data_IF_881489811001
#
_entry.id   IF_881489811001
#
_cell.length_a   1.000
_cell.length_b   1.000
_cell.length_c   1.000
_cell.angle_alpha   90.00
_cell.angle_beta   90.00
_cell.angle_gamma   90.00
#
_symmetry.space_group_name_H-M   'P 1'
#
loop_
_entity.id
_entity.type
_entity.pdbx_description
1 polymer ?
#
# COMPACT_ATOMS: atom_id res chain seq x y z
N UNK A 1 8.64 -13.26 -9.60
CA UNK A 1 7.56 -12.83 -9.49
C UNK A 1 7.60 -11.71 -9.73
N UNK A 2 7.68 -10.54 -10.93
CA UNK A 2 7.23 -9.37 -11.14
C UNK A 2 6.22 -8.49 -9.58
N UNK A 3 6.64 -8.52 -8.84
CA UNK A 3 5.68 -7.69 -7.59
C UNK A 3 4.76 -6.84 -8.39
N UNK A 4 5.37 -5.74 -9.33
CA UNK A 4 4.59 -4.76 -10.30
C UNK A 4 3.08 -5.54 -10.65
N UNK A 5 3.01 -6.50 -10.82
CA UNK A 5 1.83 -7.43 -11.33
C UNK A 5 0.82 -8.69 -10.14
N UNK A 6 0.94 -8.15 -8.98
CA UNK A 6 0.08 -8.78 -7.98
C UNK A 6 -1.15 -7.81 -8.25
N UNK A 7 -2.39 -8.34 -8.73
CA UNK A 7 -3.73 -7.64 -8.31
C UNK A 7 -4.24 -9.05 -7.28
N UNK A 8 -4.69 -7.80 -6.31
CA UNK A 8 -5.37 -8.71 -5.09
C UNK A 8 -6.67 -7.51 -5.19
N UNK A 9 -8.06 -8.98 -5.24
CA UNK A 9 -8.82 -8.75 -4.77
C UNK A 9 -9.87 -7.80 -4.03
N UNK A 10 -10.44 -6.72 -4.20
CA UNK A 10 -10.87 -6.67 -2.96
C UNK A 10 -10.10 -5.51 -1.87
N UNK A 11 -8.92 -5.17 -2.23
CA UNK A 11 -8.33 -3.84 -1.71
C UNK A 11 -8.42 -2.63 -2.50
N UNK A 12 -8.17 -1.71 -1.82
CA UNK A 12 -8.28 -0.53 -2.21
C UNK A 12 -7.12 0.04 -2.88
N UNK A 13 -6.85 -0.38 -4.57
CA UNK A 13 -5.59 0.41 -4.68
C UNK A 13 -5.60 1.95 -4.83
N UNK A 14 -4.74 2.67 -4.74
CA UNK A 14 -4.14 3.62 -4.76
C UNK A 14 -5.08 4.32 -5.77
N UNK A 15 -6.61 4.64 -6.07
CA UNK A 15 -7.06 5.61 -6.86
C UNK A 15 -5.95 6.88 -7.56
N UNK A 16 -5.52 6.46 -8.93
CA UNK A 16 -4.43 8.35 -9.59
C UNK A 16 -5.94 9.51 -8.75
N UNK A 17 -5.54 10.33 -7.99
CA UNK A 17 -6.94 11.17 -7.53
C UNK A 17 -6.83 11.96 -9.53
N UNK A 18 -7.91 11.78 -9.34
CA UNK A 18 -8.38 13.09 -10.69
C UNK A 18 -7.67 14.71 -10.53
N UNK A 19 -7.10 14.83 -11.80
CA UNK A 19 -5.96 15.66 -11.60
C UNK A 19 -7.40 17.07 -11.83
N UNK A 20 -7.31 18.19 -11.22
CA UNK A 20 -7.68 19.47 -11.17
C UNK A 20 -7.62 20.20 -12.59
N UNK A 21 -8.21 20.27 -13.29
CA UNK A 21 -7.99 21.22 -15.08
C UNK A 21 -7.87 22.46 -14.37
N UNK A 22 -6.36 22.97 -14.95
CA UNK A 22 -5.84 24.07 -14.97
C UNK A 22 -4.79 24.05 -14.14
N UNK A 23 -4.07 23.34 -13.41
CA UNK A 23 -2.94 23.13 -12.74
C UNK A 23 -1.69 22.39 -13.23
N UNK A 24 -0.53 22.74 -13.18
CA UNK A 24 0.52 21.94 -14.14
C UNK A 24 0.47 21.11 -12.90
N UNK A 25 0.63 20.04 -14.25
CA UNK A 25 0.78 18.54 -12.91
C UNK A 25 1.95 18.76 -11.86
N UNK A 26 1.55 18.40 -11.06
CA UNK A 26 2.69 17.90 -10.05
C UNK A 26 3.42 16.83 -10.21
N UNK A 27 5.10 17.25 -10.11
CA UNK A 27 5.39 15.33 -10.37
C UNK A 27 4.62 14.21 -9.66
N UNK A 28 4.14 12.81 -10.67
CA UNK A 28 3.51 12.53 -9.72
C UNK A 28 4.84 11.97 -8.48
N UNK A 29 4.17 11.36 -7.46
CA UNK A 29 5.05 11.04 -6.25
C UNK A 29 5.53 9.57 -6.95
N UNK A 30 6.84 10.02 -6.07
CA UNK A 30 7.79 8.25 -6.18
C UNK A 30 6.94 6.96 -6.00
N UNK A 31 7.62 6.18 -6.43
CA UNK A 31 6.50 5.03 -6.63
C UNK A 31 7.42 4.60 -5.10
N UNK A 32 6.14 4.07 -4.27
CA UNK A 32 6.87 4.03 -2.94
C UNK A 32 6.64 2.42 -2.89
N UNK A 33 7.62 1.85 -2.52
CA UNK A 33 8.01 0.73 -2.06
C UNK A 33 7.28 0.47 -0.68
N UNK A 34 6.14 -0.90 -0.14
CA UNK A 34 6.02 -1.49 0.99
C UNK A 34 6.27 -2.66 0.70
N UNK A 35 6.20 -3.39 1.76
CA UNK A 35 6.31 -4.89 2.00
C UNK A 35 4.65 -5.50 2.37
N UNK A 36 4.40 -6.42 1.93
CA UNK A 36 2.84 -6.57 2.39
C UNK A 36 3.13 -7.73 3.26
N UNK A 37 2.26 -7.90 4.83
CA UNK A 37 2.56 -8.75 5.98
C UNK A 37 1.35 -9.46 6.26
N UNK A 38 1.31 -10.95 7.16
CA UNK A 38 0.07 -11.39 7.43
C UNK A 38 0.30 -11.35 8.85
N UNK A 39 -0.62 -11.24 9.10
CA UNK A 39 -1.14 -11.28 11.12
C UNK A 39 -1.84 -13.38 10.78
N UNK A 40 -1.54 -13.35 11.89
CA UNK A 40 -2.26 -14.61 12.13
C UNK A 40 -3.89 -14.89 12.52
N UNK A 41 -4.08 -14.01 12.27
CA UNK A 41 -5.81 -13.87 11.89
C UNK A 41 -6.66 -13.90 10.03
N UNK A 42 -4.85 -13.96 9.65
CA UNK A 42 -5.28 -13.90 8.08
C UNK A 42 -5.30 -12.75 7.41
N UNK A 43 -5.19 -11.71 8.16
CA UNK A 43 -5.47 -10.36 7.43
C UNK A 43 -4.34 -9.42 7.11
N UNK A 44 -4.12 -9.24 6.08
CA UNK A 44 -3.03 -8.70 5.13
C UNK A 44 -2.56 -7.13 5.48
N UNK A 45 -1.59 -6.73 6.11
CA UNK A 45 -1.27 -4.74 6.08
C UNK A 45 -0.35 -4.61 5.00
N UNK A 46 0.18 -3.25 5.16
CA UNK A 46 1.08 -2.64 4.15
C UNK A 46 2.36 -2.35 5.62
N UNK A 47 3.71 -2.78 5.37
CA UNK A 47 4.67 -2.04 6.42
C UNK A 47 5.49 -1.31 5.32
N UNK A 48 6.50 -0.74 5.97
CA UNK A 48 7.63 0.28 5.26
C UNK A 48 8.41 -0.87 4.14
N UNK A 49 8.87 -0.76 3.58
CA UNK A 49 9.81 -1.56 2.28
C UNK A 49 11.24 -1.73 3.08
N UNK A 50 11.70 -1.23 3.90
CA UNK A 50 12.86 -2.01 5.18
C UNK A 50 12.22 -1.76 6.41
N UNK A 51 12.87 -2.91 6.98
CA UNK A 51 12.88 -3.74 8.57
C UNK A 51 11.80 -4.86 8.76
N UNK A 52 11.42 -4.74 10.09
CA UNK A 52 10.51 -5.63 10.56
C UNK A 52 8.89 -5.17 10.25
N UNK A 53 8.21 -6.47 9.56
CA UNK A 53 6.63 -6.44 9.66
C UNK A 53 5.94 -5.87 10.65
N UNK A 54 5.94 -4.62 11.10
CA UNK A 54 5.23 -3.74 11.56
C UNK A 54 4.48 -2.36 11.44
N UNK A 55 3.52 -2.24 12.33
CA UNK A 55 2.83 -0.94 12.05
C UNK A 55 2.06 -0.73 13.35
N UNK A 56 1.89 0.08 13.23
CA UNK A 56 1.24 1.17 14.50
C UNK A 56 0.32 0.75 15.38
N UNK A 57 -0.66 0.18 13.75
CA UNK A 57 -1.91 -0.07 14.34
C UNK A 57 -2.20 -2.16 14.17
N UNK A 58 -1.03 -2.51 14.60
CA UNK A 58 -0.91 -4.03 14.57
C UNK A 58 -1.55 -4.81 15.15
N UNK A 59 -2.31 -3.90 16.47
CA UNK A 59 -3.19 -4.13 17.51
C UNK A 59 -4.71 -4.34 17.03
N UNK A 60 -5.12 -3.46 15.90
CA UNK A 60 -6.42 -3.35 15.28
C UNK A 60 -6.73 -4.34 14.13
N UNK A 61 -5.34 -4.51 13.92
CA UNK A 61 -5.63 -5.50 12.41
C UNK A 61 -5.14 -6.80 12.65
N UNK A 62 -4.22 -7.22 13.53
CA UNK A 62 -4.18 -8.78 13.96
C UNK A 62 -4.14 -9.23 15.22
N UNK A 63 -5.47 -8.58 15.43
CA UNK A 63 -6.73 -8.70 16.61
C UNK A 63 -7.28 -10.37 15.93
#
# INVERSE_FOLDING_TARGET
LEASKVMLPGLKMAHPRPQPRGRPPAPPPAPAVFQLCSCHNGKLFLAPAEGLCATDNENALCR
#
